data_IF_535285512742
#
_entry.id   IF_535285512742
#
_cell.length_a   1.000
_cell.length_b   1.000
_cell.length_c   1.000
_cell.angle_alpha   90.00
_cell.angle_beta   90.00
_cell.angle_gamma   90.00
#
_symmetry.space_group_name_H-M   'P 1'
#
loop_
_entity.id
_entity.type
_entity.pdbx_description
1 polymer ?
#
# COMPACT_ATOMS: atom_id res chain seq x y z
N UNK A 1 -6.46 -12.46 -0.07
CA UNK A 1 -6.62 -13.85 -0.97
C UNK A 1 -8.33 -14.48 0.05
N UNK A 2 -7.27 -14.84 1.24
CA UNK A 2 -7.85 -15.97 2.03
C UNK A 2 -9.15 -15.40 2.13
N UNK A 3 -10.01 -13.56 2.69
CA UNK A 3 -10.70 -13.08 2.78
C UNK A 3 -11.77 -13.24 1.77
N UNK A 4 -11.14 -13.57 0.31
CA UNK A 4 -11.96 -13.99 -1.09
C UNK A 4 -12.81 -15.02 -1.01
N UNK A 5 -11.46 -15.84 -0.73
CA UNK A 5 -11.73 -17.42 -0.98
C UNK A 5 -12.65 -17.95 0.01
N UNK A 6 -12.76 -17.26 1.11
CA UNK A 6 -13.88 -17.88 2.18
C UNK A 6 -14.68 -17.31 2.23
N UNK A 7 -15.37 -15.86 1.45
CA UNK A 7 -16.80 -15.46 0.67
C UNK A 7 -17.15 -16.55 -0.43
N UNK A 8 -16.03 -16.72 -1.23
CA UNK A 8 -16.69 -17.77 -2.14
C UNK A 8 -17.39 -19.20 -1.90
N UNK A 9 -16.18 -19.72 -1.05
CA UNK A 9 -16.34 -20.94 -0.50
C UNK A 9 -17.93 -21.01 0.56
N UNK A 10 -18.55 -19.85 1.28
CA UNK A 10 -19.67 -19.12 2.00
C UNK A 10 -20.80 -19.33 0.97
N UNK A 11 -20.16 -19.22 0.27
CA UNK A 11 -21.67 -18.86 -1.36
C UNK A 11 -21.82 -19.67 -2.01
N UNK A 12 -20.90 -20.71 -2.40
CA UNK A 12 -20.77 -21.50 -3.26
C UNK A 12 -21.38 -22.72 -3.42
N UNK A 13 -21.52 -23.29 -1.81
CA UNK A 13 -22.19 -24.76 -1.93
C UNK A 13 -23.83 -24.15 -2.58
N UNK A 14 -24.62 -23.01 -1.80
CA UNK A 14 -25.72 -22.88 -1.63
C UNK A 14 -26.36 -22.69 -2.97
N UNK A 15 -25.08 -21.81 -4.23
CA UNK A 15 -25.26 -21.86 -5.33
C UNK A 15 -25.22 -22.95 -6.49
N UNK A 16 -24.56 -24.21 -6.31
CA UNK A 16 -24.21 -25.50 -6.65
C UNK A 16 -25.75 -25.97 -5.89
N UNK A 17 -26.27 -26.05 -5.12
CA UNK A 17 -27.65 -26.70 -4.47
C UNK A 17 -28.83 -26.23 -5.18
N UNK A 18 -28.89 -25.10 -5.44
CA UNK A 18 -30.08 -24.61 -5.99
C UNK A 18 -30.30 -24.62 -7.75
N UNK A 19 -28.53 -24.00 -8.07
CA UNK A 19 -28.82 -25.27 -9.14
C UNK A 19 -28.96 -26.37 -9.88
N UNK A 20 -28.36 -27.37 -8.70
CA UNK A 20 -29.16 -28.93 -8.97
C UNK A 20 -30.52 -29.31 -8.97
N UNK A 21 -31.56 -28.36 -7.88
CA UNK A 21 -32.70 -28.39 -7.64
C UNK A 21 -33.50 -28.12 -8.34
N UNK A 22 -33.02 -26.57 -9.11
CA UNK A 22 -34.11 -26.35 -10.20
C UNK A 22 -34.51 -26.79 -11.67
N UNK A 23 -32.87 -27.87 -11.82
CA UNK A 23 -32.62 -28.32 -13.26
C UNK A 23 -32.61 -29.30 -13.05
N UNK A 24 -33.20 -30.35 -12.36
CA UNK A 24 -33.53 -32.30 -12.57
C UNK A 24 -32.40 -32.73 -12.39
N UNK A 25 -31.09 -32.65 -11.69
CA UNK A 25 -29.97 -32.87 -11.74
C UNK A 25 -29.29 -33.43 -13.14
N UNK A 26 -29.11 -32.89 -14.28
CA UNK A 26 -28.53 -32.86 -14.96
C UNK A 26 -27.16 -31.88 -15.04
N UNK A 27 -26.05 -31.79 -15.70
CA UNK A 27 -25.03 -31.06 -14.71
C UNK A 27 -24.81 -29.72 -15.52
N UNK A 28 -25.20 -29.78 -17.11
CA UNK A 28 -25.26 -28.75 -17.89
C UNK A 28 -25.92 -27.42 -17.14
N UNK A 29 -26.78 -27.17 -16.46
CA UNK A 29 -27.18 -26.29 -15.66
C UNK A 29 -26.07 -25.62 -14.68
N UNK A 30 -25.96 -26.62 -13.67
CA UNK A 30 -24.61 -26.35 -12.65
C UNK A 30 -23.33 -25.30 -13.64
N UNK A 31 -22.62 -26.17 -14.87
CA UNK A 31 -21.88 -25.96 -15.77
C UNK A 31 -22.01 -24.74 -16.03
N UNK A 32 -23.53 -23.88 -16.68
CA UNK A 32 -24.21 -23.06 -17.46
C UNK A 32 -24.42 -21.37 -16.00
N UNK A 33 -24.18 -22.04 -14.63
CA UNK A 33 -23.78 -21.19 -13.75
C UNK A 33 -22.93 -21.00 -13.24
N UNK A 34 -21.77 -21.46 -13.22
CA UNK A 34 -20.73 -21.74 -13.30
C UNK A 34 -19.60 -20.45 -14.20
N UNK A 35 -20.24 -20.93 -15.04
CA UNK A 35 -19.85 -20.63 -16.56
C UNK A 35 -20.20 -19.14 -16.38
N UNK A 36 -21.47 -18.73 -16.07
CA UNK A 36 -22.08 -16.98 -15.63
C UNK A 36 -21.58 -16.47 -14.55
N UNK A 37 -21.18 -17.42 -13.37
CA UNK A 37 -20.43 -16.35 -12.20
C UNK A 37 -18.99 -15.81 -13.22
N UNK A 38 -17.99 -16.75 -13.86
CA UNK A 38 -17.21 -17.00 -14.29
C UNK A 38 -16.64 -15.71 -15.32
N UNK A 39 -17.99 -15.38 -16.37
CA UNK A 39 -17.86 -14.30 -16.92
C UNK A 39 -18.57 -12.89 -16.74
N UNK A 40 -19.27 -13.51 -15.74
CA UNK A 40 -19.48 -11.75 -14.83
C UNK A 40 -18.62 -11.16 -14.01
N UNK A 41 -18.01 -12.75 -12.99
CA UNK A 41 -17.03 -11.81 -12.38
C UNK A 41 -15.62 -11.56 -13.13
N UNK A 42 -15.38 -12.09 -14.06
CA UNK A 42 -13.84 -11.36 -15.36
C UNK A 42 -14.18 -9.91 -15.79
N UNK A 43 -15.52 -9.56 -16.33
CA UNK A 43 -16.57 -8.32 -16.60
C UNK A 43 -16.18 -7.27 -15.35
N UNK A 44 -16.80 -7.82 -14.30
CA UNK A 44 -16.54 -6.81 -13.41
C UNK A 44 -14.64 -6.64 -12.44
N UNK A 45 -13.90 -7.62 -12.91
CA UNK A 45 -12.66 -7.20 -12.32
C UNK A 45 -11.84 -6.49 -13.84
N UNK A 46 -12.41 -6.50 -14.79
CA UNK A 46 -11.87 -5.42 -16.10
C UNK A 46 -12.61 -4.45 -15.73
N UNK A 47 -13.88 -3.92 -15.27
CA UNK A 47 -13.89 -2.64 -15.01
C UNK A 47 -13.90 -2.22 -14.32
N UNK A 48 -13.70 -3.29 -12.68
CA UNK A 48 -13.26 -2.21 -11.60
C UNK A 48 -10.86 -2.01 -11.90
N UNK A 49 -11.02 -2.95 -12.49
CA UNK A 49 -9.27 -2.42 -12.93
C UNK A 49 -8.88 -1.09 -13.81
N UNK A 50 -9.96 -0.44 -14.04
CA UNK A 50 -9.94 0.82 -14.86
C UNK A 50 -10.51 1.70 -13.55
N UNK A 51 -11.18 1.79 -12.88
CA UNK A 51 -12.06 2.39 -12.25
C UNK A 51 -11.50 2.62 -10.71
N UNK A 52 -11.20 1.64 -10.03
CA UNK A 52 -10.30 1.32 -8.90
C UNK A 52 -10.09 0.35 -8.86
N UNK A 53 -8.52 0.05 -9.05
CA UNK A 53 -7.68 -1.37 -9.01
C UNK A 53 -7.71 -1.66 -8.05
N UNK A 54 -7.85 -1.31 -6.45
CA UNK A 54 -7.89 -1.35 -5.13
C UNK A 54 -8.95 -2.19 -4.99
N UNK A 55 -10.17 -1.57 -5.30
CA UNK A 55 -11.75 -2.76 -5.37
C UNK A 55 -11.57 -3.76 -5.97
N UNK A 56 -10.90 -3.75 -7.34
CA UNK A 56 -10.36 -4.84 -7.92
C UNK A 56 -10.08 -5.92 -7.72
N UNK A 57 -8.77 -5.70 -6.93
CA UNK A 57 -7.88 -6.56 -5.98
C UNK A 57 -8.44 -7.14 -4.92
N UNK A 58 -9.08 -6.33 -4.07
CA UNK A 58 -9.82 -6.86 -2.34
C UNK A 58 -11.38 -7.45 -2.63
N UNK A 59 -12.06 -7.30 -3.77
CA UNK A 59 -13.54 -7.55 -4.05
C UNK A 59 -13.56 -9.15 -4.52
N UNK A 60 -14.34 -9.62 -3.97
CA UNK A 60 -14.69 -11.15 -4.67
C UNK A 60 -15.20 -11.35 -5.22
N UNK A 61 -16.04 -9.94 -5.48
CA UNK A 61 -16.80 -10.23 -6.72
C UNK A 61 -16.21 -10.10 -8.67
N UNK A 62 -14.72 -9.30 -8.64
CA UNK A 62 -13.61 -9.35 -9.38
C UNK A 62 -12.80 -10.58 -9.26
N UNK A 63 -12.60 -11.50 -8.41
CA UNK A 63 -11.84 -12.46 -8.20
C UNK A 63 -12.27 -13.81 -8.20
N UNK A 64 -13.77 -13.73 -8.18
CA UNK A 64 -14.29 -15.31 -8.28
C UNK A 64 -14.25 -16.31 -9.46
N UNK A 65 -13.87 -15.70 -10.53
CA UNK A 65 -13.98 -16.07 -12.13
C UNK A 65 -12.21 -16.67 -12.00
N UNK A 66 -11.36 -16.60 -11.27
CA UNK A 66 -10.10 -17.75 -11.23
C UNK A 66 -10.75 -18.92 -10.06
N UNK A 67 -11.23 -18.85 -8.99
CA UNK A 67 -12.32 -19.77 -8.83
C UNK A 67 -13.16 -20.96 -9.35
N UNK A 68 -14.09 -19.81 -10.11
CA UNK A 68 -15.04 -20.91 -11.07
C UNK A 68 -14.17 -21.70 -12.00
N UNK A 69 -13.39 -21.00 -12.87
CA UNK A 69 -12.09 -21.77 -13.78
C UNK A 69 -11.69 -23.35 -13.27
N UNK A 70 -11.55 -23.25 -11.80
CA UNK A 70 -11.16 -24.24 -11.45
C UNK A 70 -12.31 -25.17 -11.13
N UNK A 71 -12.86 -24.71 -10.34
CA UNK A 71 -14.09 -25.39 -10.42
C UNK A 71 -14.82 -26.23 -11.88
N UNK A 72 -15.02 -25.19 -13.15
CA UNK A 72 -15.07 -26.06 -13.94
C UNK A 72 -14.43 -27.67 -14.49
N UNK A 73 -13.42 -27.39 -13.60
CA UNK A 73 -12.48 -28.74 -14.12
C UNK A 73 -12.86 -30.03 -13.92
N UNK A 74 -13.97 -30.20 -12.79
CA UNK A 74 -14.64 -31.45 -12.15
C UNK A 74 -15.38 -31.88 -13.60
N UNK A 75 -16.17 -30.75 -14.50
CA UNK A 75 -16.49 -31.00 -15.89
C UNK A 75 -16.07 -31.59 -17.03
N UNK A 76 -14.52 -31.49 -17.04
CA UNK A 76 -13.89 -31.70 -17.87
C UNK A 76 -12.85 -33.08 -17.88
N UNK A 77 -13.53 -34.10 -18.76
CA UNK A 77 -12.78 -35.15 -19.19
C UNK A 77 -11.26 -35.38 -18.69
N UNK A 78 -10.41 -36.14 -17.85
CA UNK A 78 -8.75 -36.02 -17.72
C UNK A 78 -8.19 -36.67 -19.12
N UNK A 79 -6.59 -36.08 -19.35
CA UNK A 79 -6.15 -36.25 -20.60
C UNK A 79 -5.82 -37.41 -20.20
N UNK A 80 -6.13 -38.54 -20.64
CA UNK A 80 -5.77 -40.31 -20.70
C UNK A 80 -3.93 -40.04 -21.25
N UNK A 81 -3.71 -39.52 -22.19
CA UNK A 81 -1.89 -39.91 -23.17
C UNK A 81 -1.25 -39.07 -22.11
N UNK A 82 -0.18 -39.83 -21.48
CA UNK A 82 0.95 -39.25 -20.73
C UNK A 82 1.89 -38.23 -21.84
N UNK A 83 1.84 -38.20 -23.12
CA UNK A 83 2.48 -37.17 -23.64
C UNK A 83 1.80 -35.60 -23.39
N UNK A 84 0.72 -35.83 -24.24
CA UNK A 84 -0.27 -34.94 -23.68
C UNK A 84 -0.47 -34.33 -22.35
N UNK A 85 -0.59 -34.90 -21.50
CA UNK A 85 -0.50 -34.39 -19.72
C UNK A 85 0.98 -34.03 -19.33
N UNK A 86 1.94 -34.28 -19.82
CA UNK A 86 3.63 -33.87 -19.63
C UNK A 86 3.11 -32.58 -20.08
N UNK A 87 2.76 -32.14 -21.46
CA UNK A 87 3.01 -31.01 -22.25
C UNK A 87 1.96 -29.96 -21.79
N UNK A 88 0.68 -30.64 -21.10
CA UNK A 88 0.09 -29.34 -20.82
C UNK A 88 0.55 -29.14 -19.14
N UNK A 89 0.80 -30.15 -18.20
CA UNK A 89 1.34 -29.50 -17.07
C UNK A 89 2.06 -29.08 -16.83
N UNK A 90 3.67 -29.36 -17.94
CA UNK A 90 4.66 -28.08 -17.74
C UNK A 90 4.08 -27.12 -18.43
N UNK A 91 3.47 -26.96 -19.76
CA UNK A 91 3.47 -25.82 -19.70
C UNK A 91 1.89 -24.83 -18.43
N UNK A 92 1.69 -25.63 -17.75
CA UNK A 92 0.81 -24.53 -16.91
C UNK A 92 1.80 -24.23 -15.51
N UNK A 93 3.12 -25.17 -15.25
CA UNK A 93 4.07 -24.54 -14.46
C UNK A 93 5.11 -23.42 -14.68
N UNK A 94 5.38 -23.76 -16.42
CA UNK A 94 5.68 -22.16 -17.00
C UNK A 94 5.37 -21.11 -16.70
N UNK A 95 3.91 -21.30 -17.11
CA UNK A 95 3.21 -19.88 -17.01
C UNK A 95 3.09 -19.40 -15.63
N UNK A 96 2.69 -20.42 -14.85
CA UNK A 96 3.29 -19.84 -13.12
C UNK A 96 3.93 -19.28 -12.80
N UNK A 97 5.59 -19.67 -13.32
CA UNK A 97 6.60 -19.62 -13.14
C UNK A 97 7.30 -18.04 -13.82
N UNK A 98 6.75 -18.15 -14.92
CA UNK A 98 6.85 -16.75 -16.14
C UNK A 98 6.24 -15.74 -15.41
N UNK A 99 4.65 -16.40 -14.91
CA UNK A 99 4.06 -14.59 -13.71
C UNK A 99 4.34 -14.59 -12.88
N UNK A 100 5.16 -14.95 -12.06
CA UNK A 100 5.67 -14.98 -10.79
C UNK A 100 7.46 -13.85 -10.68
N UNK A 101 7.70 -13.89 -12.23
CA UNK A 101 9.03 -13.34 -12.61
C UNK A 101 8.41 -11.98 -13.31
N UNK A 102 7.48 -12.13 -14.24
CA UNK A 102 6.79 -10.72 -15.35
C UNK A 102 5.83 -9.95 -14.46
N UNK A 103 5.15 -10.40 -13.34
CA UNK A 103 4.24 -9.73 -12.51
C UNK A 103 4.70 -8.29 -11.57
N UNK A 104 4.78 -7.57 -11.96
CA UNK A 104 4.83 -6.55 -10.98
C UNK A 104 4.02 -5.67 -10.38
N UNK A 105 4.19 -4.71 -8.95
CA UNK A 105 3.30 -4.04 -8.16
C UNK A 105 2.93 -2.62 -8.93
N UNK A 106 3.33 -2.36 -10.37
CA UNK A 106 2.80 -1.40 -10.75
C UNK A 106 2.11 -2.15 -11.95
N UNK A 107 1.48 -2.93 -12.20
CA UNK A 107 0.68 -3.73 -12.87
C UNK A 107 -0.41 -3.40 -12.70
N UNK A 108 -1.60 -3.36 -13.42
CA UNK A 108 -3.08 -4.17 -13.33
C UNK A 108 -3.49 -5.00 -12.91
N UNK A 109 -4.23 -5.63 -11.53
CA UNK A 109 -4.64 -6.93 -11.16
C UNK A 109 -5.67 -6.87 -10.54
N UNK A 110 -6.58 -7.96 -10.84
CA UNK A 110 -6.27 -9.10 -11.66
C UNK A 110 -6.50 -9.34 -13.11
N UNK A 111 -7.73 -8.59 -13.35
CA UNK A 111 -7.77 -8.32 -14.97
C UNK A 111 -7.30 -9.07 -16.05
N UNK A 112 -6.26 -8.81 -17.12
CA UNK A 112 -5.96 -9.86 -18.12
C UNK A 112 -5.13 -10.24 -17.66
N UNK A 113 -3.96 -9.91 -16.74
CA UNK A 113 -2.61 -10.16 -15.76
C UNK A 113 -2.85 -11.51 -15.16
N UNK A 114 -4.02 -11.81 -14.69
CA UNK A 114 -4.30 -12.88 -13.82
C UNK A 114 -4.44 -14.08 -15.45
N UNK A 115 -4.90 -13.82 -16.10
CA UNK A 115 -4.84 -15.07 -17.20
C UNK A 115 -3.98 -15.80 -17.59
N UNK A 116 -2.61 -15.50 -17.41
CA UNK A 116 -1.80 -16.19 -17.26
C UNK A 116 -1.32 -17.51 -16.19
N UNK A 117 -1.42 -16.67 -15.01
CA UNK A 117 -1.06 -17.45 -13.81
C UNK A 117 -2.54 -18.61 -13.76
N UNK A 118 -3.81 -18.12 -13.90
CA UNK A 118 -5.08 -18.70 -13.44
C UNK A 118 -4.76 -20.03 -14.74
N UNK A 119 -4.58 -19.62 -16.11
CA UNK A 119 -4.24 -20.76 -17.10
C UNK A 119 -3.65 -21.78 -16.71
N UNK A 120 -2.71 -21.23 -16.22
CA UNK A 120 -1.57 -21.91 -15.80
C UNK A 120 -1.62 -22.93 -14.89
N UNK A 121 -2.45 -22.89 -13.78
CA UNK A 121 -2.86 -23.55 -12.35
C UNK A 121 -4.25 -24.55 -13.33
N UNK A 122 -4.85 -24.07 -14.26
CA UNK A 122 -5.93 -24.91 -14.87
C UNK A 122 -4.89 -26.17 -15.50
N UNK A 123 -3.94 -25.77 -16.26
CA UNK A 123 -3.63 -26.47 -17.31
C UNK A 123 -2.43 -27.43 -16.17
N UNK A 124 -2.01 -26.93 -14.69
CA UNK A 124 -1.62 -28.14 -14.37
C UNK A 124 -2.05 -28.59 -13.21
N UNK A 125 -3.32 -28.49 -13.51
CA UNK A 125 -4.35 -29.48 -12.74
C UNK A 125 -5.08 -30.37 -13.65
N UNK A 126 -5.77 -30.02 -14.10
CA UNK A 126 -6.44 -30.91 -15.30
C UNK A 126 -5.90 -32.11 -15.84
N UNK A 127 -4.81 -32.62 -16.36
CA UNK A 127 -4.32 -33.51 -16.67
C UNK A 127 -4.53 -34.95 -15.69
N UNK A 128 -4.65 -34.81 -14.63
CA UNK A 128 -5.06 -35.91 -13.94
C UNK A 128 -4.39 -37.02 -14.16
N UNK A 129 -3.37 -36.91 -14.84
CA UNK A 129 -2.61 -38.08 -14.34
C UNK A 129 -0.74 -37.84 -14.47
N UNK A 130 -0.20 -38.84 -14.22
CA UNK A 130 1.22 -38.85 -13.65
C UNK A 130 2.05 -38.01 -14.88
N UNK A 131 2.73 -36.70 -14.22
CA UNK A 131 4.17 -36.23 -15.02
C UNK A 131 4.82 -35.52 -14.32
N UNK A 132 5.81 -35.20 -15.23
CA UNK A 132 7.27 -34.93 -14.50
C UNK A 132 6.97 -33.60 -13.42
N UNK A 133 5.82 -32.95 -13.73
CA UNK A 133 5.48 -31.57 -12.83
C UNK A 133 4.76 -31.92 -12.10
N UNK A 134 4.05 -33.10 -11.81
CA UNK A 134 3.17 -33.25 -10.64
C UNK A 134 4.05 -34.29 -9.37
N UNK A 135 5.10 -35.01 -10.46
CA UNK A 135 5.88 -35.47 -9.26
C UNK A 135 7.03 -34.90 -8.85
N UNK A 136 7.24 -34.03 -9.09
CA UNK A 136 8.23 -32.56 -8.73
C UNK A 136 7.78 -31.70 -7.48
N UNK A 137 6.27 -31.66 -8.03
CA UNK A 137 5.55 -30.30 -6.94
C UNK A 137 4.80 -31.78 -5.57
N UNK A 138 4.57 -33.26 -6.02
CA UNK A 138 4.15 -34.16 -5.23
C UNK A 138 5.60 -34.86 -4.32
N UNK A 139 7.15 -34.22 -4.50
CA UNK A 139 8.25 -34.63 -3.73
C UNK A 139 7.72 -34.07 -2.09
N UNK A 140 8.20 -34.69 -1.20
CA UNK A 140 7.99 -34.75 0.21
C UNK A 140 7.78 -33.48 0.52
N UNK A 141 8.75 -32.32 0.89
CA UNK A 141 9.48 -31.04 1.17
C UNK A 141 8.11 -30.01 0.53
N UNK A 142 7.78 -30.18 -0.91
CA UNK A 142 6.83 -29.09 -1.44
C UNK A 142 5.68 -29.45 -1.19
N UNK A 143 5.39 -30.91 -1.01
CA UNK A 143 4.05 -31.48 0.07
C UNK A 143 3.93 -31.01 1.18
N UNK A 144 5.03 -31.20 1.88
CA UNK A 144 4.99 -30.50 3.33
C UNK A 144 4.93 -28.92 3.39
N UNK A 145 5.43 -28.06 2.81
CA UNK A 145 5.18 -27.36 2.30
C UNK A 145 3.55 -26.67 2.18
N UNK A 146 2.93 -27.09 1.49
CA UNK A 146 1.40 -27.27 0.92
C UNK A 146 0.82 -27.51 2.11
N UNK A 147 1.05 -28.95 2.93
CA UNK A 147 0.21 -28.33 4.26
C UNK A 147 0.50 -27.70 5.20
N UNK A 148 1.37 -26.69 5.24
CA UNK A 148 1.40 -26.02 6.28
C UNK A 148 1.40 -24.54 5.46
N UNK A 149 0.36 -24.30 4.41
CA UNK A 149 0.80 -23.15 3.55
C UNK A 149 -0.17 -22.29 4.57
N UNK A 150 -1.25 -22.45 5.07
CA UNK A 150 -2.15 -21.71 5.70
C UNK A 150 -1.59 -21.01 6.51
N UNK A 151 -1.21 -22.02 7.31
CA UNK A 151 -0.09 -21.48 8.73
C UNK A 151 0.81 -20.47 8.32
N UNK A 152 1.42 -20.68 7.31
CA UNK A 152 2.71 -19.83 6.60
C UNK A 152 2.01 -18.70 5.94
N UNK A 153 1.11 -18.74 5.65
CA UNK A 153 0.43 -17.19 4.84
C UNK A 153 0.02 -16.37 6.55
N UNK A 154 -0.51 -17.01 7.13
CA UNK A 154 -0.83 -15.66 8.29
C UNK A 154 0.55 -15.83 9.21
N UNK A 155 1.69 -16.30 9.67
CA UNK A 155 2.95 -15.85 10.17
C UNK A 155 3.89 -15.26 9.50
N UNK A 156 4.16 -15.49 7.83
CA UNK A 156 5.19 -14.81 7.57
C UNK A 156 5.15 -13.13 7.19
N UNK A 157 3.77 -12.40 7.34
CA UNK A 157 3.59 -11.02 7.64
C UNK A 157 3.93 -10.46 8.77
N UNK A 158 3.14 -10.45 9.92
CA UNK A 158 4.02 -10.24 10.68
C UNK A 158 5.15 -10.33 11.41
N UNK A 159 6.21 -11.51 10.82
CA UNK A 159 6.91 -11.29 11.27
C UNK A 159 8.23 -10.73 9.89
N UNK A 160 7.85 -10.61 8.88
CA UNK A 160 8.35 -9.58 8.35
C UNK A 160 8.34 -8.32 8.74
N UNK A 161 6.71 -7.79 8.77
CA UNK A 161 6.54 -6.30 9.49
C UNK A 161 6.88 -6.04 9.81
N UNK A 162 7.32 -6.52 11.63
CA UNK A 162 7.83 -6.69 13.04
C UNK A 162 9.04 -6.27 12.48
N UNK A 163 9.96 -6.90 11.58
CA UNK A 163 10.94 -6.77 11.10
C UNK A 163 11.45 -5.19 10.59
N UNK A 164 10.64 -5.27 9.59
CA UNK A 164 10.38 -3.87 8.44
C UNK A 164 10.28 -2.68 9.88
N UNK A 165 9.71 -2.62 10.86
CA UNK A 165 8.97 -1.56 11.97
C UNK A 165 10.37 -1.35 12.56
N UNK A 166 11.00 -2.23 13.28
CA UNK A 166 12.26 -2.44 14.23
C UNK A 166 13.63 -1.86 13.30
N UNK A 167 13.70 -1.99 11.77
CA UNK A 167 15.03 -1.78 10.86
C UNK A 167 14.13 -0.80 10.35
N UNK A 168 13.52 0.49 10.43
CA UNK A 168 13.28 1.48 9.84
C UNK A 168 13.03 1.33 8.56
N UNK A 169 12.00 0.50 8.45
CA UNK A 169 11.39 0.30 6.78
C UNK A 169 12.37 -0.35 6.40
N UNK A 170 13.53 -0.47 6.40
CA UNK A 170 14.29 -0.73 5.24
C UNK A 170 13.98 -2.93 4.83
N UNK A 171 14.43 -2.71 3.81
CA UNK A 171 14.03 -4.21 3.03
C UNK A 171 15.11 -5.27 3.66
N UNK A 172 15.36 -6.38 3.54
CA UNK A 172 15.97 -7.04 4.42
C UNK A 172 17.22 -7.67 3.75
N UNK A 173 18.54 -7.67 3.84
CA UNK A 173 19.58 -8.04 3.33
C UNK A 173 18.96 -9.67 2.64
N UNK A 174 19.74 -10.40 2.06
CA UNK A 174 19.91 -11.54 2.16
C UNK A 174 20.09 -12.73 3.49
N UNK A 175 21.50 -12.08 3.69
CA UNK A 175 21.26 -13.03 5.36
C UNK A 175 19.47 -13.08 5.95
N UNK A 176 19.29 -11.56 6.16
CA UNK A 176 18.59 -11.61 7.39
C UNK A 176 16.86 -12.11 6.43
N UNK A 177 16.62 -12.31 5.13
CA UNK A 177 15.34 -13.17 4.14
C UNK A 177 15.67 -14.38 4.50
N UNK A 178 16.98 -14.78 4.45
CA UNK A 178 16.76 -16.43 4.72
C UNK A 178 16.41 -16.60 5.92
N UNK A 179 16.86 -15.96 6.86
CA UNK A 179 16.56 -15.70 8.44
C UNK A 179 15.19 -15.61 8.82
N UNK A 180 14.35 -14.68 8.02
CA UNK A 180 13.16 -14.37 7.93
C UNK A 180 12.17 -15.81 7.85
N UNK A 181 12.37 -16.20 6.42
CA UNK A 181 11.91 -17.23 5.45
C UNK A 181 12.14 -18.58 6.90
N UNK A 182 13.18 -18.98 7.40
CA UNK A 182 13.41 -19.91 8.10
C UNK A 182 12.20 -19.83 9.35
N UNK A 183 12.40 -18.35 9.84
CA UNK A 183 11.36 -18.36 11.06
C UNK A 183 9.88 -18.49 11.06
N UNK A 184 9.35 -18.09 9.73
CA UNK A 184 8.09 -17.62 9.12
C UNK A 184 8.24 -19.16 9.29
N UNK A 185 9.09 -20.15 8.42
CA UNK A 185 8.99 -21.59 8.17
C UNK A 185 8.64 -22.54 9.53
N UNK A 186 9.50 -21.90 10.55
CA UNK A 186 9.40 -22.93 11.84
C UNK A 186 8.28 -22.48 12.52
N UNK A 187 7.62 -20.96 12.87
CA UNK A 187 6.47 -20.53 13.27
C UNK A 187 5.19 -21.32 12.56
N UNK A 188 5.53 -21.60 11.24
CA UNK A 188 4.06 -22.04 10.73
C UNK A 188 3.79 -23.19 11.15
N UNK A 189 4.95 -24.27 10.90
CA UNK A 189 5.07 -25.83 11.30
C UNK A 189 4.72 -25.72 12.75
N UNK A 190 5.09 -24.94 13.74
CA UNK A 190 4.89 -25.11 15.09
C UNK A 190 2.93 -24.80 15.15
N UNK A 191 2.42 -23.74 14.34
CA UNK A 191 1.38 -23.34 14.44
C UNK A 191 0.39 -24.34 13.82
N UNK A 192 0.50 -24.95 12.78
CA UNK A 192 0.21 -26.08 11.79
C UNK A 192 0.16 -27.25 12.87
N UNK A 193 1.31 -27.34 13.60
CA UNK A 193 1.41 -29.27 13.79
C UNK A 193 0.51 -29.35 15.56
N UNK A 194 0.36 -27.72 16.36
CA UNK A 194 -0.02 -27.77 17.63
C UNK A 194 -1.84 -26.93 17.68
N UNK A 195 -2.18 -26.28 16.82
CA UNK A 195 -2.81 -25.36 16.65
C UNK A 195 -3.69 -25.96 15.64
N UNK A 196 -3.98 -25.59 14.33
CA UNK A 196 -4.61 -26.25 13.38
C UNK A 196 -4.58 -27.70 13.15
N UNK A 197 -3.60 -28.73 12.91
CA UNK A 197 -3.80 -30.15 12.79
C UNK A 197 -4.87 -30.33 14.02
N UNK A 198 -4.36 -30.19 15.34
CA UNK A 198 -5.56 -30.95 16.37
C UNK A 198 -7.11 -30.03 16.13
N UNK A 199 -7.14 -28.64 15.62
CA UNK A 199 -8.26 -28.26 15.26
C UNK A 199 -8.77 -28.80 14.07
N UNK A 200 -8.40 -29.49 13.19
CA UNK A 200 -8.70 -29.74 12.00
C UNK A 200 -9.51 -31.14 12.24
N UNK A 201 -8.47 -31.95 12.90
CA UNK A 201 -9.22 -33.09 13.36
C UNK A 201 -10.18 -33.14 15.07
N UNK A 202 -10.54 -31.97 14.88
CA UNK A 202 -11.73 -32.20 16.05
C UNK A 202 -13.03 -32.51 14.44
N UNK A 203 -13.88 -33.91 15.67
CA UNK A 203 -15.18 -33.92 14.66
C UNK A 203 -16.39 -33.62 15.66
N UNK A 204 -16.52 -32.17 16.06
CA UNK A 204 -17.79 -31.36 16.39
C UNK A 204 -18.88 -31.64 15.87
N UNK A 205 -19.70 -31.32 16.08
CA UNK A 205 -21.50 -31.49 15.31
C UNK A 205 -21.21 -29.73 15.04
N UNK A 206 -21.63 -29.72 13.67
CA UNK A 206 -21.95 -28.63 12.98
C UNK A 206 -21.63 -26.91 13.77
N UNK A 207 -23.10 -27.48 14.57
CA UNK A 207 -23.94 -26.40 15.36
C UNK A 207 -23.23 -25.82 16.35
N UNK A 208 -21.79 -26.79 17.22
CA UNK A 208 -20.86 -26.29 18.16
C UNK A 208 -19.78 -25.43 17.68
N UNK A 209 -19.42 -25.86 16.21
CA UNK A 209 -18.37 -24.86 15.40
C UNK A 209 -19.29 -23.47 15.73
N UNK A 210 -20.35 -23.55 14.47
CA UNK A 210 -20.93 -22.34 14.28
C UNK A 210 -20.82 -21.35 15.45
N UNK A 211 -21.34 -21.78 16.93
CA UNK A 211 -21.74 -21.08 17.80
C UNK A 211 -20.20 -21.12 18.53
N UNK A 212 -18.87 -21.61 18.48
CA UNK A 212 -17.82 -21.07 19.23
C UNK A 212 -17.06 -20.18 18.07
N UNK A 213 -17.29 -20.50 16.57
CA UNK A 213 -16.70 -19.40 15.28
C UNK A 213 -17.49 -17.94 15.68
N UNK A 214 -18.64 -17.99 15.82
CA UNK A 214 -19.60 -16.98 16.06
C UNK A 214 -19.47 -15.75 17.56
N UNK A 215 -19.06 -16.79 18.83
CA UNK A 215 -18.68 -16.16 19.90
C UNK A 215 -17.15 -15.85 19.52
N UNK A 216 -16.27 -16.74 18.99
CA UNK A 216 -14.67 -15.92 18.62
C UNK A 216 -15.16 -14.49 18.37
N UNK A 217 -15.99 -14.48 16.80
CA UNK A 217 -15.89 -13.41 16.45
C UNK A 217 -17.01 -11.64 16.88
N UNK A 218 -17.59 -12.60 17.82
CA UNK A 218 -18.06 -11.33 18.62
C UNK A 218 -16.74 -10.81 19.64
N UNK A 219 -15.96 -12.17 20.42
CA UNK A 219 -15.73 -11.44 21.24
C UNK A 219 -14.52 -10.53 21.04
N UNK A 220 -14.00 -10.86 20.11
CA UNK A 220 -12.74 -10.11 18.45
C UNK A 220 -13.34 -8.55 18.55
N UNK A 221 -14.69 -8.97 17.87
CA UNK A 221 -15.45 -7.67 17.50
C UNK A 221 -15.50 -6.53 18.23
N UNK A 222 -16.19 -7.05 19.62
CA UNK A 222 -16.22 -6.08 20.99
C UNK A 222 -14.75 -5.94 21.45
N UNK A 223 -14.02 -6.64 21.47
CA UNK A 223 -12.78 -6.20 21.98
C UNK A 223 -12.44 -4.95 21.38
N UNK A 224 -12.18 -5.45 19.85
CA UNK A 224 -11.84 -4.37 19.19
C UNK A 224 -12.54 -3.25 19.06
N UNK A 225 -13.73 -2.59 19.03
CA UNK A 225 -14.61 -2.02 19.22
C UNK A 225 -14.50 -1.24 20.41
N UNK A 226 -14.23 -1.87 21.22
CA UNK A 226 -14.05 -1.35 23.41
C UNK A 226 -12.79 -0.55 22.67
N UNK A 227 -11.34 -1.44 22.54
CA UNK A 227 -10.00 -0.34 22.09
C UNK A 227 -9.92 1.04 21.01
N UNK A 228 -10.92 1.12 19.66
CA UNK A 228 -11.36 1.90 18.48
C UNK A 228 -11.74 3.01 19.95
N UNK A 229 -13.36 2.75 20.47
CA UNK A 229 -13.91 3.50 21.10
C UNK A 229 -12.82 4.03 22.79
N UNK A 230 -11.81 3.96 22.91
CA UNK A 230 -11.24 3.60 23.78
C UNK A 230 -9.76 4.57 23.30
N UNK A 231 -9.80 5.20 22.23
CA UNK A 231 -9.02 5.76 21.49
C UNK A 231 -7.43 5.27 21.15
N UNK A 232 -8.32 3.04 21.79
CA UNK A 232 -6.72 2.92 21.65
C UNK A 232 -6.03 2.10 22.90
N UNK A 233 -5.09 1.58 23.46
CA UNK A 233 -4.56 1.48 24.83
C UNK A 233 -3.27 2.41 24.81
N UNK A 234 -4.07 3.92 25.43
CA UNK A 234 -3.50 5.17 25.61
C UNK A 234 -2.33 4.94 26.58
N UNK A 235 -2.92 3.79 27.57
CA UNK A 235 -1.77 3.41 28.77
C UNK A 235 -0.55 3.10 28.49
N UNK A 236 -0.23 2.56 27.38
CA UNK A 236 1.12 2.27 26.65
C UNK A 236 1.67 3.48 26.19
N UNK A 237 1.74 4.55 26.02
CA UNK A 237 2.26 5.59 25.88
C UNK A 237 2.55 6.54 27.20
N UNK A 238 3.74 7.08 27.56
CA UNK A 238 3.66 8.11 28.25
C UNK A 238 2.92 9.33 28.19
N UNK A 239 2.41 9.91 29.17
CA UNK A 239 1.37 10.96 28.94
C UNK A 239 2.17 12.40 28.11
N UNK A 240 3.46 12.10 28.54
CA UNK A 240 3.73 13.56 27.68
C UNK A 240 3.83 13.48 25.91
N UNK A 241 4.24 11.89 25.58
CA UNK A 241 4.32 11.51 24.70
C UNK A 241 2.48 11.80 23.66
N UNK A 242 1.84 11.38 24.38
CA UNK A 242 0.58 11.34 24.27
C UNK A 242 -0.30 12.57 23.97
N UNK A 243 0.15 13.95 24.44
CA UNK A 243 0.05 14.93 24.31
C UNK A 243 0.71 15.32 22.96
N UNK A 244 1.63 14.99 22.46
CA UNK A 244 2.40 15.26 21.14
C UNK A 244 1.96 14.92 20.20
N UNK A 245 1.19 13.45 20.11
CA UNK A 245 0.60 12.66 19.56
C UNK A 245 -1.22 13.53 19.04
N UNK A 246 -1.61 13.82 19.64
CA UNK A 246 -3.11 14.39 19.19
C UNK A 246 -3.09 15.24 18.19
N UNK A 247 -3.59 14.75 16.87
CA UNK A 247 -3.65 15.84 15.75
C UNK A 247 -4.48 17.01 15.93
N UNK A 248 -5.55 17.29 16.72
CA UNK A 248 -6.44 17.73 16.70
C UNK A 248 -5.73 19.05 17.91
N UNK A 249 -4.55 18.74 18.66
CA UNK A 249 -3.90 19.50 19.24
C UNK A 249 -2.79 19.92 18.17
N UNK A 250 -2.59 19.51 17.28
CA UNK A 250 -1.34 19.89 16.44
C UNK A 250 -2.11 20.42 15.26
N UNK A 251 -2.76 20.60 15.16
CA UNK A 251 -3.71 21.57 14.34
C UNK A 251 -4.39 22.54 14.47
N UNK A 252 -4.68 22.84 16.39
CA UNK A 252 -5.67 23.53 16.64
C UNK A 252 -4.50 24.63 16.77
N UNK A 253 -3.81 25.25 15.81
CA UNK A 253 -3.17 26.21 15.86
C UNK A 253 -4.07 27.46 14.81
N UNK A 254 -4.66 28.60 15.28
CA UNK A 254 -5.34 29.58 14.86
C UNK A 254 -4.14 30.07 13.45
N UNK A 255 -4.59 30.47 12.08
CA UNK A 255 -3.60 31.71 11.75
C UNK A 255 -3.86 32.72 12.43
N UNK A 256 -3.15 33.14 12.45
CA UNK A 256 -3.15 35.00 13.53
C UNK A 256 -3.48 36.07 12.29
N UNK A 257 -3.26 36.10 11.54
CA UNK A 257 -3.23 37.30 10.59
C UNK A 257 -3.50 36.31 8.67
N UNK A 258 -4.05 36.42 8.10
CA UNK A 258 -4.54 36.24 6.00
C UNK A 258 -4.11 37.34 5.44
N UNK A 259 -3.07 37.57 5.09
CA UNK A 259 -2.04 38.60 3.95
C UNK A 259 -2.41 37.97 2.35
N UNK A 260 -2.31 38.90 1.44
CA UNK A 260 -2.46 38.93 0.29
C UNK A 260 -1.25 38.91 -0.58
N UNK A 261 -0.74 37.85 -1.05
CA UNK A 261 0.12 38.10 -1.86
C UNK A 261 0.24 38.06 -3.25
N UNK A 262 -0.01 39.20 -4.05
CA UNK A 262 -0.67 39.59 -5.42
C UNK A 262 0.22 38.82 -6.50
N UNK A 263 1.23 38.46 -6.51
CA UNK A 263 2.17 38.07 -6.97
C UNK A 263 1.95 36.16 -7.38
N UNK A 264 1.00 35.65 -6.26
CA UNK A 264 0.61 34.32 -6.30
C UNK A 264 -0.75 34.23 -6.05
N UNK A 265 -1.81 35.47 -6.46
CA UNK A 265 -3.01 35.40 -6.76
C UNK A 265 -3.45 34.79 -5.75
N UNK A 266 -3.19 34.87 -4.59
CA UNK A 266 -4.48 34.17 -3.07
C UNK A 266 -3.91 35.05 -2.04
N UNK A 267 -4.53 35.07 -0.76
CA UNK A 267 -4.29 34.68 0.66
C UNK A 267 -3.57 33.71 1.61
N UNK A 268 -2.69 34.09 2.18
CA UNK A 268 -2.13 33.05 2.80
C UNK A 268 -2.14 33.22 4.36
N UNK A 269 -1.80 32.29 5.04
CA UNK A 269 -1.49 32.37 6.82
C UNK A 269 -0.33 33.54 6.80
N UNK A 270 -0.13 34.34 7.97
CA UNK A 270 0.86 35.45 8.06
C UNK A 270 0.73 34.75 9.55
N UNK A 271 1.83 34.92 10.08
CA UNK A 271 2.51 34.74 11.58
C UNK A 271 3.52 35.53 12.07
N UNK A 272 4.12 35.75 13.24
CA UNK A 272 5.41 36.21 13.78
C UNK A 272 4.68 37.62 14.21
N UNK A 273 5.44 39.11 14.17
CA UNK A 273 5.40 39.70 13.78
C UNK A 273 4.33 40.51 12.75
N UNK A 274 3.76 41.65 13.50
CA UNK A 274 2.33 41.70 12.55
C UNK A 274 2.80 42.07 10.55
N UNK A 275 2.29 41.69 10.20
CA UNK A 275 3.42 41.82 8.49
C UNK A 275 3.19 43.07 8.20
N UNK A 276 2.46 44.30 8.26
CA UNK A 276 2.61 45.55 7.84
C UNK A 276 3.75 45.95 9.00
N UNK A 277 3.67 45.92 9.92
CA UNK A 277 5.03 46.20 11.05
C UNK A 277 6.22 45.52 11.03
N UNK A 278 6.37 44.67 10.54
CA UNK A 278 7.51 43.97 11.03
C UNK A 278 9.20 44.50 9.97
N UNK A 279 10.21 43.95 10.59
CA UNK A 279 11.03 44.30 10.61
C UNK A 279 11.90 43.85 8.96
N UNK A 280 10.99 42.39 8.72
CA UNK A 280 11.97 41.55 8.21
C UNK A 280 10.59 40.40 7.38
N UNK A 281 10.44 40.14 6.18
CA UNK A 281 9.80 39.51 5.87
C UNK A 281 10.35 38.08 5.20
N UNK A 282 9.34 36.77 5.96
CA UNK A 282 9.95 36.11 5.70
C UNK A 282 8.80 34.86 4.92
N UNK A 283 9.31 33.65 4.56
CA UNK A 283 8.46 32.61 3.88
C UNK A 283 8.72 31.21 4.30
N UNK A 284 7.66 30.83 4.44
CA UNK A 284 7.67 29.38 5.15
C UNK A 284 7.22 28.35 4.15
N UNK A 285 8.00 27.61 3.49
CA UNK A 285 7.64 27.22 2.20
C UNK A 285 7.62 25.39 2.51
N UNK A 286 6.73 24.98 2.24
CA UNK A 286 6.89 23.32 1.62
C UNK A 286 5.37 22.68 1.67
N UNK A 287 5.64 21.65 2.81
CA UNK A 287 4.08 20.63 2.81
C UNK A 287 3.55 20.56 4.59
N UNK A 288 2.70 19.59 4.80
CA UNK A 288 2.46 19.72 5.97
C UNK A 288 3.28 19.62 6.88
N UNK A 289 4.87 19.08 6.79
CA UNK A 289 5.57 19.65 7.57
C UNK A 289 6.31 20.88 8.05
N UNK A 290 6.29 21.80 6.52
CA UNK A 290 5.93 23.23 7.07
C UNK A 290 5.30 23.89 8.07
N UNK A 291 4.06 23.39 7.82
CA UNK A 291 2.86 24.12 8.50
C UNK A 291 3.26 23.87 9.82
N UNK A 292 3.26 22.34 10.40
CA UNK A 292 3.65 22.17 11.32
C UNK A 292 4.59 22.89 12.18
N UNK A 293 5.84 23.46 11.63
CA UNK A 293 6.53 24.12 12.12
C UNK A 293 5.84 25.99 12.11
N UNK A 294 4.72 26.34 11.78
CA UNK A 294 4.69 27.19 12.07
C UNK A 294 4.12 28.09 13.51
N UNK A 295 3.67 27.60 14.28
CA UNK A 295 3.34 27.54 15.83
C UNK A 295 4.58 27.76 16.41
N UNK A 296 5.84 27.28 16.24
CA UNK A 296 7.17 27.92 16.05
C UNK A 296 7.66 29.04 16.14
N UNK A 297 7.81 29.12 14.76
CA UNK A 297 8.33 30.25 14.30
C UNK A 297 7.65 31.36 14.24
N UNK A 298 6.25 31.73 14.90
CA UNK A 298 5.53 32.55 14.93
C UNK A 298 5.62 32.89 16.46
N UNK A 299 6.15 32.15 17.35
CA UNK A 299 6.66 32.51 18.60
C UNK A 299 8.21 33.48 18.43
N UNK A 300 8.81 32.86 17.40
CA UNK A 300 10.35 33.16 17.55
C UNK A 300 10.25 34.40 16.61
N UNK A 301 8.78 34.72 15.16
CA UNK A 301 8.98 35.77 14.54
C UNK A 301 8.33 37.10 15.36
N UNK A 302 7.44 36.84 16.58
CA UNK A 302 6.77 37.76 17.80
C UNK A 302 8.88 38.43 18.14
N UNK A 303 9.19 37.69 18.46
CA UNK A 303 10.49 38.13 19.04
C UNK A 303 11.16 38.41 18.49
N UNK A 304 11.62 38.44 17.23
CA UNK A 304 12.60 38.85 16.10
C UNK A 304 12.21 39.72 15.24
N UNK A 305 10.99 40.46 15.57
CA UNK A 305 10.17 41.42 14.37
C UNK A 305 10.34 40.73 13.24
N UNK A 306 9.84 39.89 12.82
CA UNK A 306 10.30 38.85 11.40
C UNK A 306 8.32 38.54 11.15
N UNK A 307 7.89 38.43 10.13
CA UNK A 307 6.72 38.10 9.64
C UNK A 307 6.97 37.42 8.87
N UNK A 308 6.43 35.74 9.23
CA UNK A 308 6.22 34.95 7.78
C UNK A 308 5.09 34.62 7.08
N UNK A 309 5.22 34.07 6.36
CA UNK A 309 3.50 33.61 5.71
C UNK A 309 4.25 32.06 4.91
N UNK A 310 2.70 31.08 4.99
CA UNK A 310 3.11 29.88 4.73
C UNK A 310 2.59 29.45 3.93
N UNK A 311 3.37 29.16 2.66
CA UNK A 311 2.94 28.26 1.91
C UNK A 311 3.88 26.64 1.23
N UNK A 312 2.34 25.92 1.71
CA UNK A 312 1.85 24.68 1.65
C UNK A 312 1.95 23.60 0.83
N UNK A 313 1.28 24.37 -0.28
CA UNK A 313 0.62 23.48 -1.64
C UNK A 313 1.55 22.28 -2.04
N UNK A 314 2.71 22.11 -1.86
CA UNK A 314 3.80 21.04 -2.41
C UNK A 314 4.99 21.26 -1.79
N UNK A 315 5.86 20.26 -1.98
CA UNK A 315 6.87 19.69 -1.09
C UNK A 315 7.84 20.80 -1.44
N UNK A 316 8.79 21.19 -0.58
CA UNK A 316 9.26 22.54 -1.19
C UNK A 316 11.55 21.62 -1.35
N UNK A 317 11.01 20.41 -1.92
CA UNK A 317 12.11 19.77 -2.23
C UNK A 317 12.83 19.46 -3.75
N UNK A 318 11.88 19.93 -4.94
CA UNK A 318 12.15 19.84 -6.07
C UNK A 318 11.98 20.78 -6.86
N UNK A 319 13.70 21.28 -7.46
CA UNK A 319 13.49 22.61 -8.39
C UNK A 319 13.02 22.11 -10.05
N UNK A 320 13.83 22.42 -11.07
CA UNK A 320 13.52 21.77 -12.59
C UNK A 320 14.14 20.51 -12.80
N UNK A 321 13.47 19.65 -13.65
CA UNK A 321 13.79 18.12 -14.09
C UNK A 321 13.41 17.33 -13.02
N UNK A 322 13.16 17.31 -11.80
CA UNK A 322 12.63 16.46 -10.96
C UNK A 322 11.07 16.89 -10.37
N UNK A 323 10.31 15.42 -10.30
CA UNK A 323 9.18 16.12 -9.59
C UNK A 323 8.72 14.48 -8.67
N UNK A 324 7.91 14.95 -8.14
CA UNK A 324 7.07 13.99 -7.10
C UNK A 324 5.93 13.51 -8.03
N UNK A 325 6.01 12.03 -8.61
CA UNK A 325 4.60 11.18 -9.09
C UNK A 325 3.75 10.74 -7.77
N UNK A 326 2.61 11.05 -8.08
CA UNK A 326 1.32 10.82 -6.60
C UNK A 326 -0.08 9.94 -7.90
N UNK A 327 -0.03 8.81 -8.17
CA UNK A 327 -0.83 8.08 -8.52
C UNK A 327 -2.32 8.38 -8.20
N UNK A 328 -2.47 8.64 -7.65
CA UNK A 328 -3.61 8.63 -7.03
C UNK A 328 -4.66 10.36 -7.15
N UNK A 329 -3.52 11.18 -7.70
CA UNK A 329 -3.98 12.58 -7.59
C UNK A 329 -3.41 12.91 -9.20
N UNK A 330 -4.23 12.36 -10.31
CA UNK A 330 -3.60 12.51 -11.98
C UNK A 330 -2.64 13.91 -12.77
N UNK A 331 -3.29 15.10 -11.62
CA UNK A 331 -2.81 16.09 -12.14
C UNK A 331 -1.84 16.81 -10.69
N UNK A 332 -1.41 16.11 -9.99
CA UNK A 332 -0.92 15.89 -8.84
C UNK A 332 1.14 17.25 -9.76
N UNK A 333 1.68 16.34 -10.79
CA UNK A 333 2.66 16.57 -11.11
C UNK A 333 1.91 18.20 -11.70
N UNK A 334 1.18 18.02 -12.71
CA UNK A 334 1.48 19.16 -13.40
C UNK A 334 0.89 20.82 -12.49
N UNK A 335 0.22 20.47 -11.46
CA UNK A 335 0.10 21.44 -9.95
C UNK A 335 0.99 22.02 -9.57
N UNK A 336 1.86 20.94 -8.66
CA UNK A 336 2.96 21.06 -8.26
C UNK A 336 4.35 22.05 -9.20
N UNK A 337 4.23 21.59 -10.01
CA UNK A 337 4.90 22.30 -10.91
C UNK A 337 4.75 24.22 -11.06
N UNK A 338 3.58 23.79 -11.50
CA UNK A 338 2.81 24.95 -11.37
C UNK A 338 2.67 26.09 -10.00
N UNK A 339 2.79 25.34 -9.27
CA UNK A 339 2.81 25.93 -8.16
C UNK A 339 4.03 26.73 -7.53
N UNK A 340 5.17 25.73 -8.23
CA UNK A 340 6.56 25.89 -7.71
C UNK A 340 7.20 27.56 -8.67
N UNK A 341 6.50 27.26 -9.99
CA UNK A 341 6.80 28.43 -10.51
C UNK A 341 6.05 29.43 -10.13
N UNK A 342 5.11 29.44 -9.66
CA UNK A 342 4.56 30.89 -9.56
C UNK A 342 5.25 31.05 -7.93
N UNK A 343 5.84 30.34 -7.00
CA UNK A 343 6.89 31.08 -5.75
C UNK A 343 8.29 31.47 -6.16
N UNK A 344 8.67 30.64 -7.15
CA UNK A 344 9.84 31.05 -7.88
C UNK A 344 10.09 32.28 -8.37
N UNK A 345 8.78 32.96 -9.62
CA UNK A 345 8.84 33.87 -9.79
C UNK A 345 8.34 35.23 -8.81
N UNK A 346 7.29 35.10 -7.48
CA UNK A 346 7.00 35.94 -6.51
C UNK A 346 8.81 35.97 -5.70
N UNK A 347 8.94 35.47 -5.77
CA UNK A 347 10.55 35.42 -4.96
C UNK A 347 11.64 36.16 -5.90
N UNK A 348 11.67 36.07 -7.26
CA UNK A 348 12.14 36.57 -8.15
C UNK A 348 12.12 38.40 -7.98
N UNK A 349 10.54 38.66 -7.86
CA UNK A 349 9.59 40.22 -7.66
C UNK A 349 10.02 40.75 -6.25
N UNK A 350 9.88 39.93 -5.35
CA UNK A 350 9.81 40.33 -3.80
C UNK A 350 11.29 40.73 -3.17
N UNK A 351 11.83 41.38 -3.14
CA UNK A 351 14.06 41.55 -2.53
C UNK A 351 12.87 42.06 -1.13
N UNK A 352 11.95 42.39 -0.36
CA UNK A 352 11.62 42.73 0.80
C UNK A 352 11.44 41.02 1.47
N UNK A 353 11.14 39.90 0.89
CA UNK A 353 11.86 38.60 1.47
C UNK A 353 12.87 37.94 1.31
N UNK A 354 13.05 38.46 2.65
CA UNK A 354 14.92 38.44 2.52
C UNK A 354 15.19 36.92 3.42
N UNK A 355 13.83 36.05 3.91
CA UNK A 355 14.25 34.89 4.31
C UNK A 355 13.69 33.71 4.26
N UNK A 356 13.94 32.44 3.32
CA UNK A 356 13.22 31.91 2.80
C UNK A 356 13.36 29.85 3.74
N UNK A 357 12.15 30.02 4.26
CA UNK A 357 12.67 28.52 5.29
C UNK A 357 12.06 27.28 4.38
N UNK A 358 12.85 26.50 4.23
CA UNK A 358 12.34 24.84 3.68
C UNK A 358 12.06 24.32 4.34
N UNK A 359 10.75 23.36 4.37
CA UNK A 359 10.71 21.93 5.37
C UNK A 359 9.69 21.03 4.65
N UNK A 360 9.71 20.04 4.47
CA UNK A 360 8.98 18.78 3.56
C UNK A 360 9.08 17.34 4.61
N UNK A 361 7.81 16.49 4.48
CA UNK A 361 8.32 15.32 4.56
C UNK A 361 9.10 14.25 4.04
N UNK A 362 10.68 14.86 4.54
CA UNK A 362 11.89 14.63 3.43
C UNK A 362 11.66 13.23 3.21
N UNK A 363 11.74 12.08 4.65
CA UNK A 363 11.56 10.66 4.55
C UNK A 363 10.27 10.07 3.71
N UNK A 364 9.30 11.00 4.05
CA UNK A 364 8.08 10.30 3.06
C UNK A 364 8.27 10.35 1.81
N UNK A 365 9.11 11.52 1.48
CA UNK A 365 9.45 11.87 0.16
C UNK A 365 10.66 10.58 -0.43
N UNK A 366 11.55 10.21 0.33
CA UNK A 366 11.96 9.07 0.00
C UNK A 366 11.25 7.77 -0.20
N UNK A 367 10.52 7.81 0.37
CA UNK A 367 9.35 6.33 -0.08
C UNK A 367 8.39 6.60 -1.46
N UNK A 368 8.53 8.19 -1.74
CA UNK A 368 7.70 8.66 -2.94
C UNK A 368 8.09 7.97 -4.75
N UNK A 369 7.15 7.94 -5.25
CA UNK A 369 7.84 8.07 -6.78
C UNK A 369 8.00 9.70 -7.04
N UNK A 370 9.81 9.36 -7.24
CA UNK A 370 10.49 11.14 -7.35
C UNK A 370 10.68 10.53 -9.12
N UNK A 371 10.79 11.28 -9.76
CA UNK A 371 11.13 10.68 -11.18
C UNK A 371 12.01 11.83 -11.84
N UNK A 372 12.58 12.08 -12.50
CA UNK A 372 13.60 13.12 -13.17
C UNK A 372 13.00 12.89 -14.91
N UNK A 373 13.00 14.28 -15.35
CA UNK A 373 12.40 14.53 -17.16
C UNK A 373 13.55 14.02 -17.92
N UNK A 374 14.62 13.36 -17.52
CA UNK A 374 15.26 13.01 -18.58
C UNK A 374 15.27 11.05 -18.37
N UNK A 375 14.89 10.52 -17.67
CA UNK A 375 14.72 9.67 -17.85
C UNK A 375 15.94 8.38 -16.80
N UNK A 376 16.29 9.53 -15.97
CA UNK A 376 17.51 8.66 -15.62
C UNK A 376 16.87 7.78 -14.14
N UNK A 377 17.24 6.91 -14.25
CA UNK A 377 16.74 5.93 -13.04
C UNK A 377 17.74 6.29 -12.09
N UNK A 378 18.17 7.35 -11.43
CA UNK A 378 18.90 7.39 -10.09
C UNK A 378 18.80 6.75 -8.76
N UNK A 379 19.32 6.80 -7.84
CA UNK A 379 19.23 6.61 -6.94
C UNK A 379 17.58 7.47 -6.29
N UNK A 380 16.65 7.47 -5.78
CA UNK A 380 15.32 8.47 -5.28
C UNK A 380 15.98 9.46 -4.62
N UNK A 381 16.92 9.45 -3.50
CA UNK A 381 17.78 10.11 -2.76
C UNK A 381 18.78 11.44 -3.24
N UNK A 382 19.15 10.43 -4.38
CA UNK A 382 20.07 11.29 -5.50
C UNK A 382 19.31 12.73 -6.34
N UNK A 383 18.23 12.01 -6.54
CA UNK A 383 17.16 12.90 -7.09
C UNK A 383 16.58 13.87 -6.53
N UNK A 384 16.12 13.43 -5.29
CA UNK A 384 16.06 14.43 -4.39
C UNK A 384 16.95 15.68 -3.98
N UNK A 385 17.96 15.13 -3.56
CA UNK A 385 18.95 15.89 -3.97
C UNK A 385 19.64 17.05 -4.77
N UNK A 386 19.39 16.53 -6.21
CA UNK A 386 19.61 17.54 -6.83
C UNK A 386 18.26 18.30 -7.52
N UNK A 387 17.47 17.52 -6.92
CA UNK A 387 16.75 18.83 -6.85
C UNK A 387 16.29 19.69 -5.86
N UNK A 388 15.96 19.48 -4.75
CA UNK A 388 16.20 20.35 -4.27
C UNK A 388 17.66 21.62 -4.47
N UNK A 389 18.85 20.92 -4.84
CA UNK A 389 19.93 21.93 -4.79
C UNK A 389 19.27 22.49 -6.30
N UNK A 390 18.95 22.35 -7.54
CA UNK A 390 18.22 22.95 -8.44
C UNK A 390 17.39 24.30 -7.80
N UNK A 391 16.44 23.66 -7.04
CA UNK A 391 15.33 24.67 -6.47
C UNK A 391 16.12 25.90 -5.42
N UNK A 392 17.07 25.51 -4.80
CA UNK A 392 17.92 26.67 -4.00
C UNK A 392 18.97 27.27 -4.47
N UNK A 393 19.12 26.93 -6.09
CA UNK A 393 19.51 27.69 -6.70
C UNK A 393 19.42 28.76 -7.26
N UNK A 394 17.70 27.92 -7.71
CA UNK A 394 16.58 29.21 -8.90
C UNK A 394 16.23 29.90 -7.73
N UNK A 395 16.18 29.76 -6.44
CA UNK A 395 15.68 31.15 -5.50
C UNK A 395 16.34 31.76 -4.71
N UNK A 396 17.84 31.34 -5.04
CA UNK A 396 19.26 32.03 -4.10
C UNK A 396 19.05 33.82 -4.77
N UNK A 397 19.29 34.70 -4.02
CA UNK A 397 19.95 35.71 -4.44
C UNK A 397 20.47 36.47 -3.44
N UNK A 398 21.18 37.71 -3.83
CA UNK A 398 22.04 38.10 -2.87
C UNK A 398 22.12 38.65 -1.28
N UNK A 399 20.87 39.24 -1.22
CA UNK A 399 20.01 39.90 0.12
C UNK A 399 18.99 38.56 0.57
N UNK A 400 19.03 37.27 -0.20
CA UNK A 400 18.10 36.32 0.32
C UNK A 400 18.89 35.17 1.16
N UNK A 401 18.48 35.11 2.61
CA UNK A 401 18.90 33.72 3.29
C UNK A 401 17.91 32.73 2.75
N UNK A 402 18.87 31.36 2.56
CA UNK A 402 18.02 30.58 2.54
C UNK A 402 17.88 29.23 3.76
N UNK A 403 17.28 29.13 4.30
CA UNK A 403 17.04 27.76 5.88
C UNK A 403 16.10 26.87 4.92
N UNK A 404 16.91 25.80 5.53
CA UNK A 404 16.34 23.84 5.19
C UNK A 404 16.41 23.73 6.65
N UNK A 405 15.23 23.52 7.39
CA UNK A 405 14.92 22.74 8.48
C UNK A 405 14.95 20.77 8.11
N UNK A 406 15.73 20.36 8.58
CA UNK A 406 15.98 18.48 8.62
C UNK A 406 14.56 18.21 8.78
N UNK A 407 14.82 16.77 8.81
CA UNK A 407 14.04 15.52 9.05
C UNK A 407 13.73 15.86 10.26
N UNK A 408 12.17 15.78 10.90
CA UNK A 408 11.44 15.51 11.97
C UNK A 408 11.84 14.12 12.42
N UNK A 409 12.49 13.67 13.53
CA UNK A 409 12.61 12.65 13.92
C UNK A 409 11.71 11.29 13.73
N UNK A 410 12.03 10.46 12.87
CA UNK A 410 11.37 9.54 12.51
C UNK A 410 11.95 7.91 13.11
N UNK A 411 11.04 6.55 12.93
CA UNK A 411 11.87 5.12 13.68
C UNK A 411 13.05 5.42 12.25
N UNK A 412 13.93 4.89 12.73
CA UNK A 412 14.95 4.05 12.11
C UNK A 412 15.62 4.86 10.39
N UNK A 413 15.35 6.43 10.28
CA UNK A 413 15.97 7.23 9.17
C UNK A 413 16.96 8.12 9.88
N UNK A 414 18.12 8.46 10.14
CA UNK A 414 18.76 9.75 9.79
C UNK A 414 18.98 10.37 9.06
N UNK A 415 18.26 11.05 8.31
CA UNK A 415 18.22 12.29 7.12
C UNK A 415 19.00 13.75 7.62
N UNK A 416 19.02 13.69 8.98
CA UNK A 416 20.54 15.25 9.11
C UNK A 416 21.38 15.57 8.45
#
# INVERSE_FOLDING_TARGET
>A
SLGVEEQFYLVWPALLFIASRLWRGHQSPIVAAICLVALTSFSIALYLVAVDPKQAFYAPFSRGWELALGGLLVFVPPIGRRGTSEAFGLFGLCLIAASAIWLSSSQPFPGLNALAPVAGAVLLVWPCSPSIATAVLSSAPLRFTGKISYSLYLWHWPILVFFRHYAGGAMPTAGEALILIAAAWVTAYLSWRFVEEPVRRLRQPPLRTVIAGATTALIVGLGGNSIFQGGGIASRIPKEVEAMRSLEVMWDWPCPQMVEISELDGTFCAFGAPWDKAARHAMLWGDSHAEHLAPLLDAVGQRENTAFFLYHACPAAFGEGVHRDFPEQPNYRESCASSRKAVVSMLRQRTDVDLVVLSSAWTSLAYTNVVADDGRQADKVLLMRDGLRSLVEEITAPERRIGIIGQVPGPGLDLT
#
